data_IF_118418701301
#
_entry.id   IF_118418701301
#
_cell.length_a   1.000
_cell.length_b   1.000
_cell.length_c   1.000
_cell.angle_alpha   90.00
_cell.angle_beta   90.00
_cell.angle_gamma   90.00
#
_symmetry.space_group_name_H-M   'P 1'
#
loop_
_entity.id
_entity.type
_entity.pdbx_description
1 polymer ?
#
# COMPACT_ATOMS: atom_id res chain seq x y z
N UNK A 1 5.29 6.07 18.09
CA UNK A 1 4.92 6.52 16.41
C UNK A 1 4.77 7.77 15.98
N UNK A 2 5.09 8.01 14.46
CA UNK A 2 5.76 9.54 13.92
C UNK A 2 3.82 9.79 13.39
N UNK A 3 3.52 11.16 13.84
CA UNK A 3 2.67 11.99 13.77
C UNK A 3 1.68 11.88 12.41
N UNK A 4 2.26 11.39 11.82
CA UNK A 4 1.44 11.55 10.00
C UNK A 4 0.98 9.69 9.61
N UNK A 5 1.77 8.65 10.87
CA UNK A 5 1.22 7.57 10.66
C UNK A 5 -0.09 7.51 11.69
N UNK A 6 -0.15 8.56 12.87
CA UNK A 6 -1.39 8.47 13.51
C UNK A 6 -2.05 9.15 12.68
N UNK A 7 -2.16 10.29 11.95
CA UNK A 7 -3.28 10.92 10.76
C UNK A 7 -4.18 10.00 10.12
N UNK A 8 -2.95 9.38 9.18
CA UNK A 8 -3.05 8.05 8.53
C UNK A 8 -4.33 7.21 9.08
N UNK A 9 -4.09 6.81 10.39
CA UNK A 9 -4.56 5.75 11.11
C UNK A 9 -6.40 6.56 11.08
N UNK A 10 -6.32 7.23 11.57
CA UNK A 10 -7.30 8.42 11.65
C UNK A 10 -8.16 8.58 10.29
N UNK A 11 -7.46 8.98 9.19
CA UNK A 11 -7.64 9.14 8.23
C UNK A 11 -8.68 7.94 7.34
N UNK A 12 -8.38 6.51 7.43
CA UNK A 12 -8.33 5.37 7.02
C UNK A 12 -10.16 5.31 8.08
N UNK A 13 -9.82 5.59 9.38
CA UNK A 13 -11.34 5.12 9.66
C UNK A 13 -12.39 5.82 9.58
N UNK A 14 -11.91 7.30 9.00
CA UNK A 14 -13.11 8.74 8.64
C UNK A 14 -13.57 8.37 7.20
N UNK A 15 -12.21 7.81 6.03
CA UNK A 15 -12.98 7.46 4.72
C UNK A 15 -13.54 5.89 4.64
N UNK A 16 -13.58 5.21 5.84
CA UNK A 16 -14.64 4.25 6.13
C UNK A 16 -13.51 2.85 5.22
N UNK A 17 -12.57 3.44 5.20
CA UNK A 17 -11.24 2.54 4.57
C UNK A 17 -10.77 1.08 5.16
N UNK A 18 -10.70 1.73 6.58
CA UNK A 18 -10.43 0.49 7.97
C UNK A 18 -11.89 0.69 8.62
N UNK A 19 -12.13 -0.30 8.96
CA UNK A 19 -13.53 -1.11 9.91
C UNK A 19 -12.87 -1.99 10.97
N UNK A 20 -13.79 -1.55 11.89
CA UNK A 20 -13.86 -3.53 12.68
C UNK A 20 -15.08 -4.06 13.40
N UNK A 21 -15.24 -5.09 13.32
CA UNK A 21 -16.58 -6.23 13.72
C UNK A 21 -16.23 -7.21 13.03
N UNK A 22 -16.85 -8.21 12.60
CA UNK A 22 -17.02 -9.03 12.40
C UNK A 22 -17.05 -9.37 10.21
N UNK A 23 -16.03 -9.60 9.80
CA UNK A 23 -16.03 -9.32 8.50
C UNK A 23 -15.39 -11.21 7.84
N UNK A 24 -16.30 -11.49 6.86
CA UNK A 24 -16.06 -12.47 6.48
C UNK A 24 -14.83 -12.24 5.34
N UNK A 25 -13.48 -12.81 4.80
CA UNK A 25 -12.57 -12.22 4.03
C UNK A 25 -12.94 -13.39 2.34
N UNK A 26 -12.80 -12.95 1.27
CA UNK A 26 -12.67 -13.47 -0.12
C UNK A 26 -11.84 -15.08 0.29
N UNK A 27 -10.79 -15.41 1.10
CA UNK A 27 -10.13 -16.55 1.92
C UNK A 27 -10.89 -17.43 2.46
N UNK A 28 -12.46 -16.88 2.92
CA UNK A 28 -13.40 -17.43 3.73
C UNK A 28 -13.21 -17.24 5.22
N UNK A 29 -11.76 -16.72 5.86
CA UNK A 29 -11.57 -16.77 6.96
C UNK A 29 -12.21 -15.44 7.49
N UNK A 30 -12.52 -15.49 8.75
CA UNK A 30 -13.24 -14.35 9.58
C UNK A 30 -12.32 -13.43 10.67
N UNK A 31 -11.95 -12.08 10.31
CA UNK A 31 -11.82 -10.73 10.67
C UNK A 31 -12.18 -10.42 11.42
N UNK A 32 -10.92 -9.95 12.11
CA UNK A 32 -12.54 -8.69 13.27
C UNK A 32 -12.17 -7.45 12.46
N UNK A 33 -11.20 -7.17 11.55
CA UNK A 33 -11.15 -5.96 10.89
C UNK A 33 -11.38 -6.03 9.14
N UNK A 34 -11.24 -5.00 8.28
CA UNK A 34 -11.82 -5.11 7.14
C UNK A 34 -11.07 -3.86 6.57
N UNK A 35 -10.44 -3.65 5.39
CA UNK A 35 -9.78 -2.81 4.66
C UNK A 35 -10.26 -2.90 3.53
N UNK A 36 -10.69 -1.54 2.90
CA UNK A 36 -11.43 -1.66 1.20
C UNK A 36 -10.54 -0.08 1.16
N UNK A 37 -9.50 0.11 0.43
CA UNK A 37 -9.18 1.26 -0.15
C UNK A 37 -9.60 1.28 -1.57
N UNK A 38 -10.83 1.03 -2.13
CA UNK A 38 -11.75 1.16 -3.08
C UNK A 38 -13.03 2.27 -2.28
N UNK A 39 -13.00 2.92 -0.81
CA UNK A 39 -13.57 3.70 -0.48
C UNK A 39 -12.80 5.01 -0.60
N UNK A 40 -11.56 5.66 -0.79
CA UNK A 40 -11.12 6.61 -1.39
C UNK A 40 -11.78 7.06 -2.72
N UNK A 41 -12.36 7.60 -3.03
CA UNK A 41 -13.41 8.28 -3.73
C UNK A 41 -13.67 9.74 -4.04
N UNK A 42 -13.04 10.60 -3.65
CA UNK A 42 -13.23 12.11 -3.47
C UNK A 42 -11.88 12.13 -3.82
N UNK A 43 -11.60 13.71 -4.39
CA UNK A 43 -10.44 14.59 -4.43
C UNK A 43 -9.21 15.00 -3.34
N UNK A 44 -10.35 15.45 -2.25
CA UNK A 44 -10.07 15.48 -0.97
C UNK A 44 -8.92 14.70 -0.56
N UNK A 45 -9.95 13.17 -0.86
CA UNK A 45 -9.38 11.79 0.08
C UNK A 45 -8.32 11.83 -0.64
N UNK A 46 -8.00 11.30 -1.99
CA UNK A 46 -6.96 11.32 -3.07
C UNK A 46 -5.59 12.13 -2.83
N UNK A 47 -5.81 12.97 -2.63
CA UNK A 47 -4.58 14.62 -2.70
C UNK A 47 -4.38 13.94 -1.08
N UNK A 48 -4.90 13.60 0.13
CA UNK A 48 -4.71 13.38 1.69
C UNK A 48 -3.78 12.24 1.50
N UNK A 49 -3.99 10.99 0.93
CA UNK A 49 -3.61 9.51 0.29
C UNK A 49 -2.24 9.75 -0.57
N UNK A 50 -2.15 10.45 -1.25
CA UNK A 50 -0.78 10.75 -2.19
C UNK A 50 -0.25 11.39 -0.73
N UNK A 51 -0.70 12.55 -0.11
CA UNK A 51 0.37 12.79 1.10
C UNK A 51 0.85 11.66 2.29
N UNK A 52 0.12 11.17 2.26
CA UNK A 52 0.53 9.95 3.09
C UNK A 52 1.86 8.93 2.91
N UNK A 53 0.98 8.80 1.58
CA UNK A 53 2.21 7.58 0.88
C UNK A 53 3.72 8.36 0.05
N UNK A 54 3.33 9.95 -0.17
CA UNK A 54 4.98 10.41 -0.06
C UNK A 54 6.18 10.83 0.92
N UNK A 55 5.45 10.90 2.00
CA UNK A 55 5.77 11.09 3.44
C UNK A 55 6.30 9.66 3.62
N UNK A 56 6.03 8.58 3.56
CA UNK A 56 5.97 7.00 4.07
C UNK A 56 7.06 6.80 3.25
N UNK A 57 7.12 7.35 1.67
CA UNK A 57 8.08 6.62 0.48
C UNK A 57 9.64 7.68 0.97
N UNK A 58 9.09 8.68 0.96
CA UNK A 58 10.50 9.76 1.74
C UNK A 58 11.32 9.13 2.98
N UNK A 59 10.31 8.66 3.48
CA UNK A 59 10.80 8.05 4.91
C UNK A 59 11.81 6.53 5.02
N UNK A 60 11.34 6.55 3.97
CA UNK A 60 11.97 4.81 3.64
C UNK A 60 12.97 4.51 2.74
N UNK A 61 12.83 5.42 1.51
CA UNK A 61 13.50 5.69 0.16
C UNK A 61 14.01 7.02 -0.11
N UNK A 62 13.48 7.70 0.41
CA UNK A 62 14.04 9.10 0.09
C UNK A 62 13.50 9.59 -1.04
N UNK A 63 14.45 10.28 -2.10
CA UNK A 63 13.48 11.04 -2.53
C UNK A 63 14.74 10.52 -4.05
N UNK A 64 15.85 9.56 -3.90
CA UNK A 64 16.65 9.37 -5.30
C UNK A 64 16.28 8.36 -6.16
N UNK A 65 14.82 8.71 -6.60
CA UNK A 65 14.06 7.61 -7.45
C UNK A 65 13.24 8.95 -8.74
N UNK A 66 13.07 8.08 -10.02
CA UNK A 66 12.56 8.28 -11.02
C UNK A 66 11.34 8.22 -11.28
N UNK A 67 10.54 7.17 -10.52
CA UNK A 67 9.37 6.76 -11.43
C UNK A 67 8.60 6.17 -10.02
N UNK A 68 7.22 6.22 -9.73
CA UNK A 68 6.33 5.66 -9.36
C UNK A 68 5.50 4.71 -10.08
N UNK A 69 5.65 3.81 -9.94
CA UNK A 69 5.03 2.55 -10.36
C UNK A 69 3.54 2.04 -9.91
N UNK A 70 2.62 2.47 -10.30
CA UNK A 70 1.05 1.80 -9.48
C UNK A 70 0.66 0.51 -10.41
N UNK A 71 0.32 -0.41 -10.30
CA UNK A 71 -0.37 -1.51 -10.63
C UNK A 71 -1.61 -1.51 -10.93
N UNK A 72 -2.15 -1.67 -12.50
CA UNK A 72 -3.41 -1.28 -12.54
C UNK A 72 -4.43 -2.08 -11.83
N UNK A 73 -5.57 -1.91 -11.55
CA UNK A 73 -6.21 -0.10 -11.96
C UNK A 73 -6.78 0.61 -10.29
N UNK A 74 -6.13 0.21 -9.42
CA UNK A 74 -5.88 0.90 -8.18
C UNK A 74 -4.61 1.94 -8.27
N UNK A 75 -3.77 1.10 -8.23
CA UNK A 75 -2.19 1.31 -7.88
C UNK A 75 -2.47 3.28 -9.41
N UNK A 76 -3.09 3.34 -10.51
CA UNK A 76 -3.36 4.36 -11.14
C UNK A 76 -3.35 5.60 -10.29
N UNK A 77 -4.50 5.86 -10.07
CA UNK A 77 -5.08 7.18 -8.82
C UNK A 77 -3.62 7.56 -7.61
N UNK A 78 -3.61 5.93 -7.28
CA UNK A 78 -2.55 6.61 -6.19
C UNK A 78 -1.21 6.67 -6.45
N UNK A 79 -0.61 6.37 -7.78
CA UNK A 79 0.52 6.88 -7.86
C UNK A 79 0.91 8.23 -8.66
N UNK A 80 -0.70 8.84 -9.24
CA UNK A 80 -0.87 10.07 -9.53
C UNK A 80 -0.86 10.83 -8.47
N UNK A 81 -1.57 10.73 -7.63
CA UNK A 81 -1.85 11.36 -6.38
C UNK A 81 -0.32 11.48 -5.57
N UNK A 82 0.25 10.10 -5.45
CA UNK A 82 1.96 10.40 -4.94
C UNK A 82 2.88 11.14 -5.88
N UNK A 83 2.69 11.29 -7.29
CA UNK A 83 3.48 12.13 -7.94
C UNK A 83 3.27 13.67 -7.37
N UNK A 84 2.01 14.07 -7.75
CA UNK A 84 1.40 15.15 -7.39
C UNK A 84 1.96 15.89 -5.73
N UNK A 85 2.00 14.70 -4.67
CA UNK A 85 2.52 14.91 -3.57
C UNK A 85 3.82 14.83 -3.45
N UNK A 86 4.34 14.63 -4.32
CA UNK A 86 6.33 14.65 -3.90
C UNK A 86 6.52 15.93 -4.56
N UNK A 87 5.84 16.81 -5.73
CA UNK A 87 6.12 18.23 -6.33
C UNK A 87 6.09 18.90 -5.36
N UNK A 88 4.57 18.84 -4.53
CA UNK A 88 4.47 19.40 -3.79
C UNK A 88 5.09 19.89 -2.51
N UNK A 89 5.80 18.64 -1.46
CA UNK A 89 6.12 18.28 -0.49
C UNK A 89 7.76 18.67 -0.19
N UNK A 90 8.16 17.96 -1.59
CA UNK A 90 9.69 18.08 -1.83
C UNK A 90 10.22 18.69 -2.96
N UNK A 91 9.51 19.42 -3.94
CA UNK A 91 9.53 19.82 -5.07
C UNK A 91 10.93 18.73 -5.97
N UNK A 92 10.22 17.83 -5.70
CA UNK A 92 11.06 16.21 -6.74
C UNK A 92 10.11 16.40 -7.73
N UNK A 93 10.45 16.68 -9.27
CA UNK A 93 9.33 15.88 -10.19
C UNK A 93 9.98 14.55 -10.69
N UNK A 94 8.56 13.49 -10.47
CA UNK A 94 8.60 11.85 -10.29
C UNK A 94 8.04 11.75 -11.51
N UNK A 95 8.18 10.73 -11.81
CA UNK A 95 7.10 10.25 -13.28
C UNK A 95 6.36 9.28 -12.90
N UNK A 96 4.86 9.48 -12.90
CA UNK A 96 4.19 8.13 -12.89
C UNK A 96 4.07 7.35 -14.09
N UNK A 97 3.88 5.98 -13.83
CA UNK A 97 3.29 4.48 -14.39
C UNK A 97 2.98 3.56 -14.34
N UNK A 98 1.85 3.55 -15.52
CA UNK A 98 1.68 2.24 -15.06
C UNK A 98 0.90 1.18 -15.56
N UNK A 99 0.74 -0.31 -15.43
CA UNK A 99 0.25 -1.63 -16.82
C UNK A 99 -0.77 -1.00 -17.48
N UNK A 100 -1.10 -1.39 -18.09
CA UNK A 100 -2.66 -1.77 -18.77
C UNK A 100 -2.92 -3.02 -18.58
N UNK A 101 -3.61 -3.52 -18.41
CA UNK A 101 -4.43 -5.10 -18.45
C UNK A 101 -4.52 -5.56 -19.86
N UNK A 102 -4.81 -4.63 -20.98
CA UNK A 102 -5.42 -5.08 -22.17
C UNK A 102 -4.12 -4.22 -22.98
N UNK A 103 -3.10 -4.76 -24.07
CA UNK A 103 -2.39 -4.47 -24.75
C UNK A 103 -3.75 -3.49 -26.09
N UNK A 104 -3.04 -1.84 -25.92
CA UNK A 104 -3.90 -1.44 -27.23
C UNK A 104 -2.80 -1.73 -28.27
N UNK A 105 -3.50 -1.51 -29.40
CA UNK A 105 -2.93 -1.88 -31.25
C UNK A 105 -3.60 -0.38 -31.69
N UNK A 106 -3.83 0.82 -31.41
CA UNK A 106 -4.32 1.70 -31.76
C UNK A 106 -4.21 3.12 -30.90
N UNK A 107 -3.98 3.82 -31.07
CA UNK A 107 -3.12 5.28 -30.74
C UNK A 107 -2.15 5.32 -29.82
N UNK A 108 -2.08 5.76 -29.08
CA UNK A 108 -0.81 5.58 -27.75
C UNK A 108 -0.64 3.89 -27.45
N UNK A 109 -0.16 3.25 -27.84
CA UNK A 109 0.03 1.76 -28.06
C UNK A 109 0.96 1.36 -26.80
N UNK A 110 0.87 0.10 -27.03
CA UNK A 110 1.63 -0.52 -25.97
C UNK A 110 1.12 -1.01 -24.39
N UNK A 111 1.78 -1.34 -23.68
CA UNK A 111 1.39 -1.43 -22.10
C UNK A 111 1.50 -0.98 -20.70
N UNK A 112 2.25 0.02 -21.16
CA UNK A 112 2.04 1.33 -20.03
C UNK A 112 1.57 1.99 -20.20
N UNK A 113 0.78 2.74 -19.56
CA UNK A 113 0.30 3.96 -18.85
C UNK A 113 0.84 5.20 -18.23
N UNK A 114 1.20 6.59 -18.83
CA UNK A 114 2.02 7.83 -18.12
C UNK A 114 3.31 7.74 -18.96
N UNK A 115 4.54 7.70 -18.29
CA UNK A 115 5.65 7.76 -18.57
C UNK A 115 6.47 6.20 -19.15
N UNK A 116 7.24 6.19 -20.15
CA UNK A 116 8.24 5.58 -20.40
C UNK A 116 9.01 4.58 -19.14
N UNK A 117 9.57 3.50 -18.95
CA UNK A 117 10.88 3.49 -18.38
C UNK A 117 11.51 3.40 -19.20
N UNK A 118 12.97 3.81 -18.40
CA UNK A 118 14.19 3.95 -19.59
C UNK A 118 15.03 3.01 -18.81
N UNK A 119 16.43 3.07 -19.66
CA UNK A 119 17.51 2.42 -18.50
C UNK A 119 17.82 2.97 -17.87
N UNK A 120 19.00 2.80 -16.69
CA UNK A 120 19.20 3.21 -15.53
C UNK A 120 17.93 3.82 -14.82
N UNK A 121 16.70 3.75 -14.52
CA UNK A 121 15.47 4.37 -14.14
C UNK A 121 15.44 3.59 -12.64
N UNK A 122 15.50 4.48 -11.58
CA UNK A 122 15.06 3.90 -10.07
C UNK A 122 13.55 3.98 -9.93
N UNK A 123 12.53 2.59 -10.05
CA UNK A 123 11.37 2.45 -9.77
C UNK A 123 11.11 2.32 -8.38
N UNK A 124 10.53 2.98 -7.71
CA UNK A 124 9.63 2.74 -6.44
C UNK A 124 8.06 2.15 -6.89
N UNK A 125 7.84 1.33 -6.40
CA UNK A 125 6.29 0.07 -6.87
C UNK A 125 5.02 0.82 -5.86
N UNK A 126 4.17 1.01 -6.04
CA UNK A 126 3.13 1.49 -5.30
C UNK A 126 1.62 0.49 -4.77
N UNK A 127 1.46 -0.03 -4.20
CA UNK A 127 0.04 -0.66 -3.89
C UNK A 127 -0.60 -0.07 -2.62
N UNK A 128 -2.06 -0.68 -2.83
CA UNK A 128 -3.04 -0.26 -1.51
C UNK A 128 -2.67 -1.33 -0.72
N UNK A 129 -2.94 -2.33 -1.09
CA UNK A 129 -2.47 -3.58 0.19
C UNK A 129 -1.84 -5.17 -0.67
N UNK A 130 -1.29 -5.61 0.19
CA UNK A 130 -1.00 -6.75 -0.33
C UNK A 130 -1.21 -8.19 0.87
N UNK A 131 -2.10 -9.23 0.00
CA UNK A 131 -2.06 -10.61 0.93
C UNK A 131 -1.35 -11.55 0.62
N UNK A 132 -0.84 -11.66 -1.19
CA UNK A 132 -0.56 -12.96 -1.68
C UNK A 132 0.70 -12.60 -2.60
N UNK A 133 1.09 -11.22 -2.82
CA UNK A 133 1.69 -10.84 -3.50
C UNK A 133 1.45 -11.03 -4.84
N UNK A 134 0.66 -11.22 -5.41
CA UNK A 134 0.34 -11.64 -7.07
C UNK A 134 0.20 -10.51 -7.70
N UNK A 135 0.02 -9.55 -7.18
CA UNK A 135 -0.02 -8.12 -8.21
C UNK A 135 1.35 -7.52 -8.24
N UNK A 136 2.67 -8.03 -7.47
CA UNK A 136 3.80 -7.86 -7.81
C UNK A 136 4.44 -8.30 -8.76
N UNK A 137 4.28 -10.08 -8.37
CA UNK A 137 4.46 -11.09 -9.38
C UNK A 137 4.05 -10.91 -10.48
N UNK A 138 3.02 -10.45 -11.28
CA UNK A 138 2.40 -9.52 -12.26
C UNK A 138 3.25 -8.33 -12.89
N UNK A 139 3.42 -7.76 -12.28
CA UNK A 139 4.00 -6.60 -12.37
C UNK A 139 5.50 -6.15 -12.35
N UNK A 140 6.18 -6.91 -11.50
CA UNK A 140 7.63 -7.16 -11.55
C UNK A 140 8.30 -7.16 -12.98
N UNK A 141 7.61 -8.64 -13.55
CA UNK A 141 8.49 -9.09 -15.23
C UNK A 141 7.65 -8.06 -16.07
N UNK A 142 6.78 -6.87 -16.05
CA UNK A 142 6.65 -6.07 -16.91
C UNK A 142 7.31 -4.75 -16.52
N UNK A 143 7.97 -4.22 -15.56
CA UNK A 143 8.77 -3.37 -15.77
C UNK A 143 10.13 -4.03 -15.92
N UNK A 144 10.57 -4.99 -15.59
CA UNK A 144 11.40 -5.77 -15.81
C UNK A 144 12.11 -6.19 -17.35
N UNK A 145 11.06 -6.38 -18.10
CA UNK A 145 10.53 -6.03 -19.40
C UNK A 145 10.88 -4.63 -20.87
N UNK A 146 10.59 -3.23 -19.63
CA UNK A 146 10.87 -2.47 -20.86
C UNK A 146 12.21 -1.87 -20.42
N UNK A 147 12.99 -2.23 -19.23
CA UNK A 147 14.30 -1.52 -19.45
C UNK A 147 15.35 -2.07 -18.63
N UNK A 148 16.58 -1.54 -18.63
CA UNK A 148 17.51 -2.20 -17.45
C UNK A 148 17.12 -1.50 -16.19
N UNK A 149 16.32 -1.42 -14.90
CA UNK A 149 16.24 -0.70 -14.24
C UNK A 149 16.67 -1.41 -12.64
N UNK A 150 17.04 -0.25 -12.01
CA UNK A 150 16.51 -0.24 -10.52
C UNK A 150 15.31 -0.66 -9.58
N UNK A 151 15.18 -1.30 -9.05
CA UNK A 151 13.77 -1.07 -8.24
C UNK A 151 14.18 -1.10 -6.73
N UNK A 152 14.07 0.34 -6.50
CA UNK A 152 14.08 0.20 -5.31
C UNK A 152 13.37 0.62 -3.30
N UNK A 153 12.19 -0.13 -4.18
CA UNK A 153 11.52 -0.51 -3.46
C UNK A 153 9.50 -0.51 -3.53
N UNK A 154 8.97 -1.04 -2.42
CA UNK A 154 7.70 -1.62 -2.52
C UNK A 154 6.66 -1.06 -1.24
N UNK A 155 5.84 0.33 -1.57
CA UNK A 155 4.99 0.91 -0.83
C UNK A 155 3.92 0.69 -0.84
N UNK A 156 3.00 0.03 0.53
CA UNK A 156 1.61 -0.25 0.90
C UNK A 156 1.25 0.40 2.03
N UNK A 157 -0.20 0.56 1.62
CA UNK A 157 -0.48 1.52 2.93
C UNK A 157 -1.02 0.64 4.14
N UNK A 158 -0.82 -0.47 4.47
CA UNK A 158 -1.21 -1.02 5.77
C UNK A 158 -0.26 -2.77 5.14
N UNK A 159 0.35 -2.66 6.44
CA UNK A 159 0.84 -4.16 6.24
C UNK A 159 -0.26 -4.91 7.56
N UNK A 160 -0.79 -6.18 6.60
CA UNK A 160 -1.75 -6.57 7.73
C UNK A 160 -1.28 -7.80 8.83
N UNK A 161 -0.06 -7.95 8.56
CA UNK A 161 0.88 -9.08 9.26
C UNK A 161 0.38 -10.11 9.29
N UNK A 162 -0.24 -10.56 8.38
CA UNK A 162 -0.64 -12.00 8.20
C UNK A 162 -0.15 -12.60 7.59
N UNK A 163 0.49 -14.16 8.05
CA UNK A 163 0.80 -15.34 7.13
C UNK A 163 0.40 -15.29 5.88
N UNK A 164 1.41 -15.69 5.05
CA UNK A 164 1.16 -15.76 3.47
C UNK A 164 0.46 -17.28 3.41
N UNK A 165 0.28 -17.83 2.36
CA UNK A 165 -0.44 -19.50 2.64
C UNK A 165 0.72 -20.20 2.21
N UNK A 166 1.86 -20.31 2.03
CA UNK A 166 2.99 -21.19 2.22
C UNK A 166 3.94 -20.64 3.13
N UNK A 167 3.81 -19.40 3.53
CA UNK A 167 5.18 -19.46 4.70
C UNK A 167 5.17 -18.82 6.09
N UNK A 168 5.24 -18.72 7.38
CA UNK A 168 5.40 -18.09 8.27
C UNK A 168 5.59 -16.66 8.15
N UNK A 169 6.18 -16.12 7.17
CA UNK A 169 6.46 -14.81 6.58
C UNK A 169 5.02 -13.91 6.13
N UNK A 170 5.33 -12.35 6.13
CA UNK A 170 4.09 -11.86 5.58
C UNK A 170 4.45 -11.67 4.61
N UNK A 171 2.84 -11.56 3.15
CA UNK A 171 3.39 -10.83 2.10
C UNK A 171 4.93 -10.07 1.66
N UNK A 172 4.98 -9.26 2.85
CA UNK A 172 5.76 -8.10 2.20
C UNK A 172 6.99 -8.64 2.56
N UNK A 173 7.61 -9.77 3.48
CA UNK A 173 8.18 -10.44 3.86
C UNK A 173 9.15 -11.19 2.87
N UNK A 174 7.85 -11.79 2.35
CA UNK A 174 8.04 -12.90 1.22
C UNK A 174 8.31 -12.48 -0.06
N UNK A 175 8.24 -11.06 -0.54
CA UNK A 175 8.17 -10.22 -1.68
C UNK A 175 9.71 -9.67 -1.49
N UNK A 176 10.21 -9.20 -0.07
CA UNK A 176 11.94 -8.86 -0.33
C UNK A 176 12.50 -10.30 -0.08
N UNK A 177 12.14 -11.17 0.02
CA UNK A 177 13.17 -12.11 0.07
C UNK A 177 13.06 -13.02 -1.47
N UNK A 178 11.85 -12.76 -2.30
CA UNK A 178 12.30 -13.50 -3.43
C UNK A 178 12.54 -12.11 -4.69
N UNK A 179 11.92 -11.23 -4.13
CA UNK A 179 12.69 -10.32 -5.45
C UNK A 179 13.77 -9.11 -4.86
N UNK A 180 14.44 -9.34 -3.69
CA UNK A 180 15.36 -8.71 -3.03
C UNK A 180 15.53 -7.21 -2.91
N UNK A 181 14.41 -6.57 -3.32
CA UNK A 181 14.42 -5.20 -2.34
C UNK A 181 13.37 -4.80 -1.10
N UNK A 182 13.31 -3.94 -0.94
CA UNK A 182 13.16 -3.75 0.36
C UNK A 182 11.21 -3.48 0.32
N UNK A 183 10.16 -3.70 1.15
CA UNK A 183 9.02 -3.69 0.86
C UNK A 183 8.39 -3.03 2.43
N UNK A 184 7.57 -2.39 1.88
CA UNK A 184 7.45 -1.76 3.66
C UNK A 184 6.05 -1.18 3.32
N UNK A 185 5.29 -0.83 4.29
CA UNK A 185 4.01 0.13 4.78
C UNK A 185 4.14 1.19 5.66
N UNK A 186 2.82 1.86 5.23
CA UNK A 186 3.16 3.33 6.10
C UNK A 186 2.41 3.58 7.24
N UNK A 187 1.96 2.00 7.23
CA UNK A 187 1.64 1.47 9.18
C UNK A 187 1.49 0.19 8.73
N UNK A 188 1.34 -0.68 10.23
CA UNK A 188 1.41 -1.71 10.44
C UNK A 188 0.01 -2.36 11.60
N UNK A 189 -0.48 -3.62 11.42
CA UNK A 189 -2.38 -3.33 12.78
C UNK A 189 -1.73 -3.25 14.29
N UNK A 190 -0.25 -3.37 14.15
CA UNK A 190 0.16 -3.49 15.69
C UNK A 190 0.25 -1.62 15.83
N UNK A 191 0.60 -0.82 14.97
CA UNK A 191 0.52 0.67 14.92
C UNK A 191 -0.92 0.85 15.17
N UNK A 192 -1.76 0.28 14.35
CA UNK A 192 -4.11 0.59 14.15
C UNK A 192 -3.96 0.40 15.71
N UNK A 193 -3.77 -0.74 16.35
CA UNK A 193 -4.08 -1.32 17.71
C UNK A 193 -3.48 -0.38 18.65
N UNK A 194 -1.89 0.41 18.81
CA UNK A 194 -1.36 1.13 19.47
C UNK A 194 -2.29 2.31 19.23
N UNK A 195 -2.61 2.55 18.42
CA UNK A 195 -3.16 4.04 18.28
C UNK A 195 -4.58 3.90 18.62
N UNK A 196 -5.36 2.97 18.75
CA UNK A 196 -6.82 3.26 18.78
C UNK A 196 -7.49 2.63 20.30
N UNK A 197 -6.44 1.73 20.71
CA UNK A 197 -6.97 0.80 21.59
C UNK A 197 -7.28 1.56 22.83
N UNK A 198 -8.29 1.58 23.32
CA UNK A 198 -8.64 2.19 24.49
C UNK A 198 -8.81 3.44 24.58
N UNK A 199 -8.70 4.43 23.46
CA UNK A 199 -8.37 5.56 23.03
C UNK A 199 -9.89 6.12 22.11
N UNK A 200 -10.31 6.57 23.10
CA UNK A 200 -11.32 8.05 22.16
C UNK A 200 -11.22 8.37 20.85
N UNK A 201 -11.68 8.05 19.99
CA UNK A 201 -11.64 8.94 18.40
C UNK A 201 -13.21 9.48 18.60
N UNK A 202 -13.03 10.60 17.81
CA UNK A 202 -14.46 11.25 17.50
C UNK A 202 -16.08 10.70 18.48
N UNK A 203 -15.84 10.48 20.20
CA UNK A 203 -16.46 10.11 20.57
C UNK A 203 -16.84 8.73 20.89
N UNK A 204 -15.88 8.06 20.01
CA UNK A 204 -16.18 6.87 20.51
C UNK A 204 -14.70 5.78 20.60
N UNK A 205 -14.57 4.35 21.27
CA UNK A 205 -13.72 3.38 21.82
C UNK A 205 -13.61 2.71 20.06
N UNK A 206 -13.09 2.84 19.46
CA UNK A 206 -13.13 1.62 18.29
C UNK A 206 -12.66 -0.02 18.40
N UNK A 207 -11.49 0.24 19.36
CA UNK A 207 -10.84 -0.77 19.52
C UNK A 207 -11.15 -0.67 21.52
N UNK A 208 -12.03 -1.42 21.71
CA UNK A 208 -12.18 -2.13 23.42
C UNK A 208 -11.62 -3.20 23.55
N UNK A 209 -12.33 -3.41 24.56
CA UNK A 209 -11.07 -5.25 25.32
C UNK A 209 -11.37 -6.23 24.55
N UNK A 210 -12.78 -6.53 24.07
CA UNK A 210 -13.46 -7.44 23.38
C UNK A 210 -13.61 -7.37 21.82
N UNK A 211 -12.63 -6.32 21.71
CA UNK A 211 -12.39 -6.27 19.84
C UNK A 211 -10.76 -6.20 20.10
N UNK A 212 -10.08 -6.19 20.79
CA UNK A 212 -8.80 -6.30 21.52
C UNK A 212 -8.59 -7.99 21.33
N UNK A 213 -9.49 -8.06 22.05
CA UNK A 213 -9.34 -9.87 22.38
C UNK A 213 -9.99 -10.65 20.92
N UNK A 214 -10.75 -10.19 20.56
CA UNK A 214 -11.38 -10.80 18.80
C UNK A 214 -9.48 -10.78 18.21
N UNK A 215 -8.80 -9.80 17.98
CA UNK A 215 -7.78 -9.18 16.83
C UNK A 215 -6.82 -10.35 17.32
N UNK A 216 -6.36 -10.33 18.84
CA UNK A 216 -5.49 -11.42 19.64
C UNK A 216 -5.61 -12.75 19.44
N UNK A 217 -6.85 -12.96 19.34
CA UNK A 217 -7.03 -14.66 18.98
C UNK A 217 -6.94 -14.90 17.25
N UNK A 218 -7.55 -13.63 16.55
CA UNK A 218 -6.87 -13.75 15.13
C UNK A 218 -5.59 -14.02 14.79
N UNK A 219 -4.95 -13.25 15.59
CA UNK A 219 -3.53 -12.96 15.14
C UNK A 219 -2.80 -14.31 15.88
N UNK A 220 -3.14 -15.68 16.58
CA UNK A 220 -2.65 -16.34 17.19
C UNK A 220 -3.14 -17.42 16.70
N UNK A 221 -3.84 -17.33 15.34
CA UNK A 221 -3.92 -18.51 14.26
C UNK A 221 -3.57 -17.95 12.94
N UNK A 222 -3.45 -16.57 12.72
CA UNK A 222 -3.23 -16.13 11.16
C UNK A 222 -1.78 -14.74 11.44
N UNK A 223 -1.24 -13.94 12.24
CA UNK A 223 -0.29 -13.73 12.53
C UNK A 223 1.07 -14.30 12.15
N UNK A 224 1.87 -13.58 11.82
CA UNK A 224 3.30 -13.85 11.52
C UNK A 224 3.87 -14.55 12.43
N UNK A 225 5.09 -15.48 13.13
CA UNK A 225 5.39 -16.01 13.79
C UNK A 225 6.56 -15.36 13.99
#
# INVERSE_FOLDING_TARGET
MESYKKEFIEFMVDSNVLKFGEFTLKSGRKSPFFMNAGAYVTGAQLRQLGQYYAKAIYEHYGDDFDVLFGPAYKGIPLSVATTIAFSELYGKEIRYCSNRKEVKDHGDTGILLGSKINDGDKVVIIEDVTTSGKSIEETFPIIKAQADVEIVGLMVSLNRMERGLSSNASALDEIQEKYGFPANAIVTMEDVVECLYQKEYKGQILIDDERKKAIDAYYAEYGVK
#
